data_IF_199540328556
#
_entry.id   IF_199540328556
#
_cell.length_a   1.000
_cell.length_b   1.000
_cell.length_c   1.000
_cell.angle_alpha   90.00
_cell.angle_beta   90.00
_cell.angle_gamma   90.00
#
_symmetry.space_group_name_H-M   'P 1'
#
loop_
_entity.id
_entity.type
_entity.pdbx_description
1 polymer ?
#
# COMPACT_ATOMS: atom_id res chain seq x y z
N UNK A 1 52.00 21.17 28.59
CA UNK A 1 50.48 20.25 28.23
C UNK A 1 49.29 20.87 28.12
N UNK A 2 49.33 22.00 26.87
CA UNK A 2 48.24 22.99 26.97
C UNK A 2 47.52 22.71 25.52
N UNK A 3 47.54 21.98 24.48
CA UNK A 3 47.52 21.85 23.21
C UNK A 3 46.19 20.84 23.01
N UNK A 4 45.94 20.07 24.22
CA UNK A 4 44.39 19.04 24.16
C UNK A 4 43.27 19.39 24.25
N UNK A 5 43.22 20.62 25.41
CA UNK A 5 41.87 20.97 25.52
C UNK A 5 41.68 22.19 23.71
N UNK A 6 41.99 22.49 23.19
CA UNK A 6 41.63 23.35 21.71
C UNK A 6 40.82 21.76 20.73
N UNK A 7 41.83 20.74 20.67
CA UNK A 7 41.35 19.83 20.01
C UNK A 7 39.85 19.24 20.36
N UNK A 8 39.58 19.00 21.61
CA UNK A 8 38.65 18.48 22.43
C UNK A 8 37.57 19.59 21.81
N UNK A 9 37.34 20.65 22.03
CA UNK A 9 36.81 21.98 21.84
C UNK A 9 36.48 21.71 20.73
N UNK A 10 36.82 21.44 19.08
CA UNK A 10 36.83 21.65 18.25
C UNK A 10 35.77 20.51 18.12
N UNK A 11 36.24 18.99 18.49
CA UNK A 11 35.42 18.21 17.97
C UNK A 11 34.13 17.74 18.76
N UNK A 12 33.85 18.45 19.77
CA UNK A 12 32.39 18.45 20.13
C UNK A 12 31.73 19.49 19.55
N UNK A 13 32.25 20.68 19.16
CA UNK A 13 31.45 22.05 18.04
C UNK A 13 31.23 21.37 16.99
N UNK A 14 31.72 20.15 16.07
CA UNK A 14 31.39 19.33 15.10
C UNK A 14 30.31 18.37 15.46
N UNK A 15 30.24 17.79 16.57
CA UNK A 15 29.20 16.86 16.99
C UNK A 15 28.08 17.18 17.36
N UNK A 16 27.85 19.12 17.63
CA UNK A 16 26.82 18.99 17.57
C UNK A 16 25.80 20.10 16.32
N UNK A 17 26.65 20.07 15.50
CA UNK A 17 26.09 20.36 13.93
C UNK A 17 25.74 19.97 12.89
N UNK A 18 26.10 18.63 13.61
CA UNK A 18 25.41 17.47 12.45
C UNK A 18 23.52 17.19 13.06
N UNK A 19 22.93 17.35 13.80
CA UNK A 19 21.71 17.24 13.92
C UNK A 19 20.88 18.31 13.48
N UNK A 20 20.88 19.41 12.71
CA UNK A 20 20.13 20.20 12.59
C UNK A 20 19.66 20.31 11.34
N UNK A 21 20.74 20.00 10.08
CA UNK A 21 20.75 19.81 8.41
C UNK A 21 20.00 18.57 8.37
N UNK A 22 19.93 17.52 9.21
CA UNK A 22 18.32 16.92 8.78
C UNK A 22 17.08 17.03 9.08
N UNK A 23 16.34 18.40 9.35
CA UNK A 23 15.08 18.92 8.90
C UNK A 23 14.35 18.70 7.88
N UNK A 24 14.41 16.97 7.49
CA UNK A 24 13.62 17.32 6.07
C UNK A 24 12.15 18.00 5.91
N UNK A 25 12.26 18.85 5.20
CA UNK A 25 11.28 19.86 5.17
C UNK A 25 10.37 19.00 4.12
N UNK A 26 9.91 18.45 4.89
CA UNK A 26 8.63 17.00 4.58
C UNK A 26 7.43 18.81 3.70
N UNK A 27 7.63 18.71 2.52
CA UNK A 27 6.82 19.86 1.45
C UNK A 27 4.99 19.17 2.41
N UNK A 28 5.06 20.13 2.92
CA UNK A 28 3.34 19.68 3.07
C UNK A 28 2.53 19.46 2.15
N UNK A 29 2.29 18.75 2.14
CA UNK A 29 1.17 17.61 1.77
C UNK A 29 -0.51 18.32 1.41
N UNK A 30 -1.10 18.61 0.59
CA UNK A 30 -0.56 18.33 -0.52
C UNK A 30 -0.06 19.48 -1.69
N UNK A 31 0.99 18.15 -2.49
CA UNK A 31 2.22 19.42 -3.46
C UNK A 31 1.66 19.99 -4.95
N UNK A 32 0.53 18.84 -5.45
CA UNK A 32 -0.11 18.79 -6.91
C UNK A 32 -1.59 18.33 -6.10
N UNK A 33 -2.25 18.47 -7.78
CA UNK A 33 -3.77 18.08 -7.76
C UNK A 33 -4.11 16.42 -6.81
N UNK A 34 -5.00 16.33 -6.12
CA UNK A 34 -5.58 15.31 -5.80
C UNK A 34 -6.21 14.52 -6.54
N UNK A 35 -6.58 13.28 -6.94
CA UNK A 35 -6.97 12.92 -7.85
C UNK A 35 -7.76 11.60 -6.64
N UNK A 36 -9.21 11.51 -7.18
CA UNK A 36 -10.12 10.37 -6.46
C UNK A 36 -10.90 9.33 -7.12
N UNK A 37 -9.98 7.99 -7.76
CA UNK A 37 -10.65 6.93 -8.34
C UNK A 37 -11.64 6.26 -7.60
N UNK A 38 -12.69 6.40 -8.64
CA UNK A 38 -14.08 5.83 -8.48
C UNK A 38 -14.28 4.52 -9.08
N UNK A 39 -14.34 3.45 -8.57
CA UNK A 39 -15.08 2.76 -9.28
C UNK A 39 -16.75 2.54 -9.93
N UNK A 40 -17.23 3.82 -10.20
CA UNK A 40 -18.73 3.68 -10.18
C UNK A 40 -18.95 4.92 -11.88
N UNK A 41 -19.96 4.58 -12.08
CA UNK A 41 -20.61 5.72 -13.31
C UNK A 41 -20.21 6.47 -12.33
N UNK A 42 -20.13 7.90 -13.32
CA UNK A 42 -20.38 9.31 -12.96
C UNK A 42 -22.05 9.83 -13.03
N UNK A 43 -22.21 10.57 -12.00
CA UNK A 43 -23.66 11.21 -11.43
C UNK A 43 -24.30 9.39 -10.63
N UNK A 44 -23.51 8.84 -10.47
CA UNK A 44 -24.55 7.76 -9.85
C UNK A 44 -24.32 7.75 -8.05
N UNK A 45 -24.71 7.11 -7.68
CA UNK A 45 -25.22 7.73 -5.98
C UNK A 45 -23.73 7.30 -5.48
N UNK A 46 -22.62 6.70 -5.44
CA UNK A 46 -20.69 7.01 -5.19
C UNK A 46 -20.55 8.21 -5.54
N UNK A 47 -20.67 8.90 -6.63
CA UNK A 47 -20.20 9.76 -7.53
C UNK A 47 -20.94 10.89 -6.73
N UNK A 48 -22.24 11.31 -6.20
CA UNK A 48 -23.09 12.11 -5.76
C UNK A 48 -22.45 12.03 -4.16
N UNK A 49 -21.66 11.42 -3.84
CA UNK A 49 -21.64 11.03 -2.40
C UNK A 49 -19.76 11.89 -2.53
N UNK A 50 -19.03 11.33 -3.12
CA UNK A 50 -17.48 12.13 -3.04
C UNK A 50 -17.46 13.23 -4.00
N UNK A 51 -18.50 14.19 -4.93
CA UNK A 51 -18.22 15.42 -5.36
C UNK A 51 -18.25 16.38 -4.14
N UNK A 52 -18.87 16.53 -3.35
CA UNK A 52 -19.36 17.15 -2.13
C UNK A 52 -17.88 17.46 -1.21
N UNK A 53 -17.20 16.02 -0.92
CA UNK A 53 -16.21 15.76 -0.17
C UNK A 53 -14.71 16.48 -1.03
N UNK A 54 -15.01 15.99 -2.42
CA UNK A 54 -13.39 16.47 -3.12
C UNK A 54 -13.48 18.12 -3.34
N UNK A 55 -14.83 18.77 -3.02
CA UNK A 55 -15.14 20.22 -3.16
C UNK A 55 -14.45 20.72 -2.11
N UNK A 56 -14.83 20.02 -0.59
CA UNK A 56 -14.76 20.83 0.38
C UNK A 56 -13.11 20.37 0.94
N UNK A 57 -12.29 19.29 0.54
CA UNK A 57 -11.19 18.87 0.34
C UNK A 57 -10.47 19.88 -0.67
N UNK A 58 -10.67 20.23 -1.85
CA UNK A 58 -9.67 21.33 -2.78
C UNK A 58 -10.08 23.21 -1.88
N UNK A 59 -10.87 23.37 -1.09
CA UNK A 59 -11.21 24.86 -0.34
C UNK A 59 -9.79 24.43 0.91
N UNK A 60 -10.31 23.29 1.85
CA UNK A 60 -9.00 22.72 2.96
C UNK A 60 -7.84 23.10 2.32
N UNK A 61 -7.00 22.64 1.09
CA UNK A 61 -5.49 21.73 1.16
C UNK A 61 -5.71 23.28 -0.32
N UNK A 62 -5.91 23.99 -0.45
CA UNK A 62 -6.16 25.06 -1.68
C UNK A 62 -5.41 24.18 -2.71
N UNK A 63 -5.89 23.15 -3.14
CA UNK A 63 -5.27 22.30 -4.66
C UNK A 63 -6.68 21.22 -4.87
N UNK A 64 -6.37 21.40 -6.41
CA UNK A 64 -7.38 21.19 -6.82
C UNK A 64 -7.86 19.26 -6.28
N UNK A 65 -8.80 19.14 -6.31
CA UNK A 65 -9.50 17.30 -5.79
C UNK A 65 -9.86 16.90 -6.99
N UNK A 66 -9.82 16.28 -8.01
CA UNK A 66 -10.24 15.52 -9.40
C UNK A 66 -11.06 14.39 -9.06
N UNK A 67 -12.26 14.12 -9.35
CA UNK A 67 -12.97 12.71 -9.39
C UNK A 67 -12.47 11.79 -10.85
N UNK A 68 -12.16 11.02 -10.53
CA UNK A 68 -11.64 10.47 -11.82
C UNK A 68 -13.03 8.88 -11.76
N UNK A 69 -13.98 8.88 -12.49
CA UNK A 69 -15.12 7.74 -12.84
C UNK A 69 -14.27 6.53 -13.51
N UNK A 70 -14.01 5.32 -13.19
CA UNK A 70 -13.06 4.04 -13.41
C UNK A 70 -14.15 2.88 -13.30
N UNK A 71 -14.91 2.82 -13.91
CA UNK A 71 -15.93 1.82 -14.35
C UNK A 71 -15.67 0.35 -14.75
N UNK A 72 -15.83 -0.69 -14.15
CA UNK A 72 -15.54 -2.18 -14.51
C UNK A 72 -15.00 -2.97 -13.94
N UNK A 73 -15.07 -4.59 -14.18
CA UNK A 73 -14.43 -5.70 -13.61
C UNK A 73 -14.65 -5.81 -12.29
N UNK A 74 -15.90 -5.46 -11.69
CA UNK A 74 -16.30 -5.10 -10.01
C UNK A 74 -15.29 -3.86 -9.27
N UNK A 75 -14.80 -3.39 -9.76
CA UNK A 75 -13.82 -2.21 -9.00
C UNK A 75 -12.29 -2.92 -9.16
N UNK A 76 -12.03 -3.66 -10.22
CA UNK A 76 -10.60 -3.88 -10.43
C UNK A 76 -9.90 -3.28 -11.15
N UNK A 77 -10.47 -2.51 -12.49
CA UNK A 77 -9.79 -1.53 -12.90
C UNK A 77 -9.42 -0.56 -12.12
N UNK A 78 -10.08 0.46 -11.29
CA UNK A 78 -10.17 1.48 -10.62
C UNK A 78 -8.59 1.00 -9.52
N UNK A 79 -9.19 -0.29 -8.71
CA UNK A 79 -8.06 -0.67 -7.76
C UNK A 79 -6.85 -1.20 -8.71
N UNK A 80 -6.69 -1.52 -9.71
CA UNK A 80 -5.26 -1.68 -9.99
C UNK A 80 -4.59 -0.43 -10.64
N UNK A 81 -5.63 0.55 -11.25
CA UNK A 81 -4.83 2.15 -11.29
C UNK A 81 -4.31 2.53 -10.36
N UNK A 82 -5.20 2.90 -8.93
CA UNK A 82 -4.33 3.13 -7.85
C UNK A 82 -3.47 2.17 -7.23
N UNK A 83 -3.11 1.09 -7.37
CA UNK A 83 -2.22 0.09 -6.82
C UNK A 83 -1.19 0.50 -7.37
N UNK A 84 -1.00 0.56 -8.86
CA UNK A 84 0.33 1.21 -9.88
C UNK A 84 0.58 2.55 -10.07
N UNK A 85 -0.40 3.49 -9.36
CA UNK A 85 0.28 5.16 -9.54
C UNK A 85 1.16 4.81 -8.12
N UNK A 86 1.87 6.25 -7.70
CA UNK A 86 2.85 6.31 -7.51
C UNK A 86 2.57 6.64 -5.95
N UNK A 87 3.19 6.16 -4.85
CA UNK A 87 2.48 5.84 -3.77
C UNK A 87 2.81 7.45 -2.68
N UNK A 88 2.39 8.71 -3.43
CA UNK A 88 2.95 9.70 -2.74
C UNK A 88 1.25 10.20 -1.99
N UNK A 89 0.52 9.64 -2.26
CA UNK A 89 -1.05 9.92 -1.48
C UNK A 89 -1.46 10.96 -2.64
N UNK A 90 -1.47 11.36 -3.61
CA UNK A 90 -2.02 12.16 -4.50
C UNK A 90 -2.74 11.27 -4.93
N UNK A 91 -3.03 9.89 -5.75
CA UNK A 91 -4.00 8.93 -6.40
C UNK A 91 -4.65 8.34 -5.31
N UNK A 92 -6.15 8.65 -5.01
CA UNK A 92 -6.59 7.48 -3.85
C UNK A 92 -7.84 7.15 -4.34
N UNK A 93 -8.51 5.88 -3.61
CA UNK A 93 -9.53 4.97 -4.14
C UNK A 93 -10.38 4.78 -3.03
N UNK A 94 -11.35 5.60 -3.85
CA UNK A 94 -13.18 5.99 -2.79
C UNK A 94 -13.82 4.65 -3.41
N UNK A 95 -13.77 3.25 -2.84
CA UNK A 95 -14.75 2.34 -3.33
C UNK A 95 -15.53 2.01 -2.00
N UNK A 96 -16.71 1.60 -1.96
CA UNK A 96 -17.70 0.84 -1.20
C UNK A 96 -17.40 -0.41 -1.42
N UNK A 97 -18.84 -1.29 -0.24
CA UNK A 97 -18.79 -2.50 -0.72
C UNK A 97 -17.99 -3.40 -1.41
N UNK A 98 -17.73 -3.05 -2.86
CA UNK A 98 -17.51 -3.96 -3.79
C UNK A 98 -15.88 -4.14 -3.43
N UNK A 99 -15.16 -3.55 -2.76
CA UNK A 99 -13.74 -3.91 -2.52
C UNK A 99 -13.33 -5.26 -1.96
N UNK A 100 -14.72 -5.52 -0.93
CA UNK A 100 -15.15 -6.72 0.14
C UNK A 100 -15.60 -7.68 -0.62
N UNK A 101 -16.16 -7.29 -1.65
CA UNK A 101 -16.99 -8.67 -2.36
C UNK A 101 -16.33 -9.03 -3.33
N UNK A 102 -14.81 -8.43 -3.68
CA UNK A 102 -14.61 -9.12 -4.62
C UNK A 102 -13.13 -9.79 -4.04
N UNK A 103 -13.28 -10.83 -3.81
CA UNK A 103 -12.36 -12.06 -3.87
C UNK A 103 -10.43 -11.67 -3.95
N UNK A 104 -10.57 -11.78 -5.25
CA UNK A 104 -9.37 -11.84 -5.97
C UNK A 104 -8.25 -10.09 -5.35
N UNK A 105 -8.95 -8.68 -4.98
CA UNK A 105 -8.61 -7.86 -4.00
C UNK A 105 -8.19 -8.10 -2.77
N UNK A 106 -8.69 -8.87 -1.46
CA UNK A 106 -8.58 -9.79 -0.44
C UNK A 106 -7.69 -10.40 -0.75
N UNK A 107 -7.22 -11.44 -1.84
CA UNK A 107 -6.73 -12.64 -1.62
C UNK A 107 -4.83 -12.20 -1.93
N UNK A 108 -4.58 -11.10 -1.71
CA UNK A 108 -2.88 -10.92 -1.42
C UNK A 108 -2.32 -11.73 -0.47
N UNK A 109 -2.30 -12.67 0.18
CA UNK A 109 -1.79 -13.83 0.83
C UNK A 109 -1.50 -14.53 0.24
N UNK A 110 0.17 -14.48 0.20
CA UNK A 110 1.41 -15.34 -0.17
C UNK A 110 0.97 -16.58 -0.78
N UNK A 111 0.74 -16.98 -1.49
CA UNK A 111 0.09 -18.57 -1.67
C UNK A 111 1.59 -18.81 -2.57
N UNK A 112 2.74 -19.26 -1.90
CA UNK A 112 3.12 -20.31 -2.69
C UNK A 112 5.03 -21.13 -1.64
N UNK A 113 4.20 -20.68 -0.46
CA UNK A 113 4.86 -22.17 0.89
C UNK A 113 4.20 -22.81 1.37
N UNK A 114 3.28 -23.17 0.99
CA UNK A 114 2.15 -23.95 2.22
C UNK A 114 1.91 -25.13 1.50
N UNK A 115 2.07 -25.71 0.03
CA UNK A 115 2.00 -27.14 -0.32
C UNK A 115 2.52 -27.71 -0.96
N UNK A 116 3.51 -27.98 -0.80
CA UNK A 116 4.93 -29.02 -1.32
C UNK A 116 5.16 -30.04 0.30
N UNK A 117 4.77 -29.96 1.30
CA UNK A 117 4.89 -30.52 2.58
C UNK A 117 3.91 -32.03 2.37
N UNK A 118 2.67 -32.45 1.42
CA UNK A 118 1.56 -32.83 2.04
C UNK A 118 1.88 -34.50 1.32
N UNK A 119 2.50 -34.50 -0.06
CA UNK A 119 2.89 -35.55 -0.61
C UNK A 119 4.22 -36.38 -0.45
N UNK A 120 5.04 -36.32 0.14
CA UNK A 120 6.17 -36.58 0.96
C UNK A 120 5.93 -38.22 1.98
N UNK A 121 4.96 -38.57 2.23
CA UNK A 121 5.14 -39.77 3.70
C UNK A 121 4.60 -40.84 3.54
N UNK A 122 3.65 -41.18 2.03
CA UNK A 122 3.07 -42.68 1.64
C UNK A 122 4.23 -43.21 1.09
N UNK A 123 5.28 -43.75 1.52
CA UNK A 123 6.14 -44.85 1.11
C UNK A 123 6.66 -45.92 1.97
N UNK A 124 5.76 -46.26 3.04
CA UNK A 124 6.32 -47.95 3.80
C UNK A 124 5.33 -48.18 4.68
N UNK A 125 4.50 -49.52 3.19
CA UNK A 125 3.83 -50.10 3.83
C UNK A 125 4.69 -51.25 4.21
N UNK A 126 4.61 -52.07 4.96
CA UNK A 126 5.30 -53.84 5.48
C UNK A 126 5.03 -54.82 4.62
N UNK A 127 5.40 -55.23 3.42
CA UNK A 127 5.31 -56.60 2.91
C UNK A 127 4.62 -57.60 3.69
N UNK A 128 3.33 -58.13 3.53
CA UNK A 128 3.04 -59.04 4.09
C UNK A 128 2.61 -60.09 2.98
N UNK A 129 3.64 -61.52 3.20
CA UNK A 129 3.58 -62.58 2.60
C UNK A 129 2.41 -62.94 1.94
N UNK A 130 2.67 -63.60 0.57
CA UNK A 130 1.44 -64.59 -0.15
C UNK A 130 0.32 -65.92 0.79
N UNK A 131 -0.40 -65.56 0.49
CA UNK A 131 -1.59 -66.90 1.15
C UNK A 131 -1.02 -67.78 0.40
N UNK A 132 -0.75 -68.81 0.61
CA UNK A 132 -1.07 -70.43 0.70
C UNK A 132 -2.21 -70.83 -0.03
N UNK A 133 -2.69 -71.15 -1.03
CA UNK A 133 -4.15 -72.07 -1.79
C UNK A 133 -3.84 -73.48 -1.34
N UNK A 134 -4.22 -74.02 -0.73
CA UNK A 134 -4.73 -75.66 -0.86
C UNK A 134 -5.46 -76.24 0.23
#
# INVERSE_FOLDING_TARGET
>A
MFNTSRRVLLQTALCTALPLALASHAAAWPTKPVTIVVPYPAGGSADAMVRPIAEKLSRLWGQPVVVDNRTGANGIIATQLVMRAEPDGHTVLLHLTGFIQNASLLLRRRRRAAWRGITASRRTSPRLMPRRKS
#
